data_IF_276333077238
#
_entry.id   IF_276333077238
#
_cell.length_a   1.000
_cell.length_b   1.000
_cell.length_c   1.000
_cell.angle_alpha   90.00
_cell.angle_beta   90.00
_cell.angle_gamma   90.00
#
_symmetry.space_group_name_H-M   'P 1'
#
loop_
_entity.id
_entity.type
_entity.pdbx_description
1 polymer ?
#
# COMPACT_ATOMS: atom_id res chain seq x y z
N UNK A 1 -18.02 -11.63 -5.20
CA UNK A 1 -17.71 -11.18 -4.07
C UNK A 1 -17.26 -12.66 -3.37
N UNK A 2 -16.46 -12.89 -2.75
CA UNK A 2 -15.53 -13.78 -1.64
C UNK A 2 -15.07 -13.70 -0.56
N UNK A 3 -15.80 -14.22 0.61
CA UNK A 3 -15.27 -13.89 1.94
C UNK A 3 -14.06 -14.11 2.53
N UNK A 4 -13.33 -13.39 3.39
CA UNK A 4 -12.01 -13.47 3.58
C UNK A 4 -11.61 -12.61 5.43
N UNK A 5 -11.18 -14.24 5.66
CA UNK A 5 -10.93 -13.68 7.26
C UNK A 5 -9.68 -12.06 7.38
N UNK A 6 -9.90 -11.09 8.59
CA UNK A 6 -9.42 -10.43 8.38
C UNK A 6 -9.28 -9.82 9.72
N UNK A 7 -8.40 -9.16 10.32
CA UNK A 7 -8.51 -8.27 11.58
C UNK A 7 -9.07 -7.15 11.45
N UNK A 8 -9.93 -6.45 12.28
CA UNK A 8 -10.17 -5.13 12.28
C UNK A 8 -10.67 -4.45 13.60
N UNK A 9 -10.61 -3.19 13.76
CA UNK A 9 -10.70 -2.39 15.00
C UNK A 9 -11.96 -1.89 14.80
N UNK A 10 -13.63 -1.49 16.03
CA UNK A 10 -14.33 -1.40 15.92
C UNK A 10 -14.80 -0.63 16.17
N UNK A 11 -13.90 0.54 17.08
CA UNK A 11 -13.99 1.62 17.81
C UNK A 11 -12.60 2.13 18.12
N UNK A 12 -12.54 3.19 18.80
CA UNK A 12 -11.30 4.22 18.74
C UNK A 12 -10.79 3.20 20.06
N UNK A 13 -10.41 2.46 20.68
CA UNK A 13 -9.92 1.37 21.34
C UNK A 13 -8.67 1.22 20.68
N UNK A 14 -8.78 1.08 19.06
CA UNK A 14 -7.99 0.09 18.63
C UNK A 14 -7.66 -1.22 18.57
N UNK A 15 -8.62 -1.59 19.49
CA UNK A 15 -8.28 -3.38 19.26
C UNK A 15 -8.73 -4.02 18.56
N UNK A 16 -8.13 -4.76 17.69
CA UNK A 16 -8.19 -5.38 16.55
C UNK A 16 -8.50 -7.39 16.98
N UNK A 17 -10.40 -7.34 16.46
CA UNK A 17 -10.74 -9.01 16.51
C UNK A 17 -10.84 -9.29 15.04
N UNK A 18 -11.09 -10.45 15.17
CA UNK A 18 -11.50 -10.95 13.81
C UNK A 18 -12.68 -10.32 13.60
N UNK A 19 -12.68 -10.51 11.55
CA UNK A 19 -14.00 -9.83 10.96
C UNK A 19 -13.89 -10.53 9.84
N UNK A 20 -15.29 -10.72 9.18
CA UNK A 20 -14.91 -11.37 7.67
C UNK A 20 -15.65 -10.08 7.22
N UNK A 21 -14.54 -10.48 6.14
CA UNK A 21 -15.12 -9.42 5.08
C UNK A 21 -15.23 -9.66 3.67
N UNK A 22 -16.01 -9.09 3.10
CA UNK A 22 -16.06 -9.52 1.54
C UNK A 22 -15.33 -9.06 0.46
N UNK A 23 -14.39 -9.49 -0.86
CA UNK A 23 -14.07 -9.07 -1.28
C UNK A 23 -14.09 -8.84 -2.92
N UNK A 24 -14.13 -8.28 -3.92
CA UNK A 24 -14.85 -8.53 -5.39
C UNK A 24 -13.89 -9.82 -5.62
N UNK A 25 -14.84 -10.60 -6.64
CA UNK A 25 -13.97 -11.19 -7.27
C UNK A 25 -14.03 -11.34 -8.63
N UNK A 26 -12.37 -11.89 -9.37
CA UNK A 26 -12.16 -11.54 -10.67
C UNK A 26 -12.84 -11.92 -11.86
N UNK A 27 -14.30 -12.55 -11.89
CA UNK A 27 -14.61 -13.06 -12.31
C UNK A 27 -16.37 -11.87 -12.94
N UNK A 28 -16.27 -10.65 -12.95
CA UNK A 28 -17.38 -9.78 -12.89
C UNK A 28 -16.72 -8.28 -13.74
N UNK A 29 -16.51 -8.05 -14.95
CA UNK A 29 -16.08 -7.65 -15.62
C UNK A 29 -16.74 -6.48 -15.97
N UNK A 30 -17.28 -5.70 -15.00
CA UNK A 30 -17.96 -4.59 -15.06
C UNK A 30 -16.75 -3.39 -14.56
N UNK A 31 -16.23 -3.74 -13.13
CA UNK A 31 -15.14 -3.02 -12.62
C UNK A 31 -13.60 -3.23 -12.54
N UNK A 32 -13.65 -4.26 -12.79
CA UNK A 32 -12.34 -5.08 -12.30
C UNK A 32 -11.47 -5.89 -13.52
N UNK A 33 -11.76 -5.62 -14.72
CA UNK A 33 -11.00 -5.45 -15.60
C UNK A 33 -9.42 -5.66 -15.57
N UNK A 34 -9.17 -4.81 -14.86
CA UNK A 34 -7.53 -4.21 -14.51
C UNK A 34 -6.93 -4.62 -13.54
N UNK A 35 -7.84 -5.32 -12.33
CA UNK A 35 -7.57 -5.77 -10.95
C UNK A 35 -6.76 -6.78 -11.13
N UNK A 36 -5.91 -6.96 -9.93
CA UNK A 36 -4.97 -8.16 -9.57
C UNK A 36 -5.14 -8.67 -8.06
N UNK A 37 -6.21 -10.11 -7.87
CA UNK A 37 -5.92 -10.60 -6.83
C UNK A 37 -4.83 -10.94 -6.27
N UNK A 38 -4.55 -10.68 -5.09
CA UNK A 38 -3.09 -11.15 -4.39
C UNK A 38 -3.50 -11.44 -3.26
N UNK A 39 -2.76 -13.26 -2.95
CA UNK A 39 -2.88 -13.31 -1.38
C UNK A 39 -2.02 -12.66 -0.47
N UNK A 40 -2.33 -12.31 0.49
CA UNK A 40 -1.12 -12.06 1.15
C UNK A 40 -0.36 -12.62 2.23
N UNK A 41 1.25 -12.44 2.43
CA UNK A 41 1.69 -13.71 3.77
C UNK A 41 2.19 -12.52 4.52
N UNK A 42 2.81 -11.78 4.00
CA UNK A 42 3.59 -10.07 4.69
C UNK A 42 2.83 -9.10 4.95
N UNK A 43 2.58 -8.31 5.68
CA UNK A 43 1.86 -6.89 5.91
C UNK A 43 2.37 -6.25 7.32
N UNK A 44 3.41 -5.40 6.54
CA UNK A 44 3.55 -4.29 7.41
C UNK A 44 2.73 -3.77 8.81
N UNK A 45 3.76 -2.84 9.98
CA UNK A 45 2.68 -2.36 10.75
C UNK A 45 3.22 -1.00 10.92
N UNK A 46 2.68 0.02 10.71
CA UNK A 46 3.31 1.68 10.35
C UNK A 46 2.16 2.14 11.55
N UNK A 47 2.95 3.04 11.86
CA UNK A 47 2.21 4.49 12.93
C UNK A 47 0.56 5.01 12.07
N UNK A 48 0.57 4.65 11.27
CA UNK A 48 -0.80 5.29 10.15
C UNK A 48 -1.47 4.27 10.26
N UNK A 49 -1.48 2.54 10.79
CA UNK A 49 -2.35 2.21 11.07
C UNK A 49 -2.87 2.49 12.28
N UNK A 50 -1.85 2.57 13.33
CA UNK A 50 -2.40 3.18 15.14
C UNK A 50 -3.19 4.31 14.39
N UNK A 51 -2.94 5.33 14.37
CA UNK A 51 -3.64 6.96 14.23
C UNK A 51 -4.93 6.31 13.48
N UNK A 52 -4.78 5.52 12.57
CA UNK A 52 -6.78 5.59 11.90
C UNK A 52 -7.47 4.64 12.95
N UNK A 53 -6.78 3.67 13.06
CA UNK A 53 -7.52 2.40 14.50
C UNK A 53 -8.23 2.96 15.59
N UNK A 54 -7.29 4.26 16.19
CA UNK A 54 -7.59 4.85 17.37
C UNK A 54 -8.32 5.95 16.86
N UNK A 55 -8.50 6.39 15.71
CA UNK A 55 -9.47 7.33 15.60
C UNK A 55 -8.39 9.11 15.50
N UNK A 56 -7.15 8.86 15.51
CA UNK A 56 -6.74 10.19 16.14
C UNK A 56 -6.54 11.42 15.22
N UNK A 57 -7.09 10.97 14.23
CA UNK A 57 -7.33 11.90 12.56
C UNK A 57 -8.92 12.67 12.53
N UNK A 58 -9.79 11.62 13.31
CA UNK A 58 -11.11 11.90 13.28
C UNK A 58 -11.90 11.54 12.30
N UNK A 59 -10.86 10.20 11.28
CA UNK A 59 -11.65 10.39 9.86
C UNK A 59 -11.68 8.45 9.70
N UNK A 60 -11.96 7.66 10.85
CA UNK A 60 -11.63 6.13 11.07
C UNK A 60 -13.16 6.24 10.75
N UNK A 61 -13.27 5.30 9.57
CA UNK A 61 -14.56 4.72 9.18
C UNK A 61 -14.87 2.99 9.53
N UNK A 62 -15.12 2.94 10.97
CA UNK A 62 -15.29 1.88 11.50
C UNK A 62 -16.33 0.74 10.72
N UNK A 63 -15.94 -0.95 10.18
CA UNK A 63 -15.02 -1.29 11.27
C UNK A 63 -14.15 -0.99 10.23
N UNK A 64 -12.83 -0.70 10.99
CA UNK A 64 -11.46 -0.31 10.19
C UNK A 64 -10.39 -2.07 10.53
N UNK A 65 -10.29 -1.95 8.82
CA UNK A 65 -8.85 -3.46 8.62
C UNK A 65 -7.80 -2.79 8.17
N UNK A 66 -6.61 -2.54 9.07
CA UNK A 66 -5.78 -1.65 8.70
C UNK A 66 -4.72 -2.61 7.43
N UNK A 67 -3.47 -1.85 7.50
CA UNK A 67 -2.43 -2.42 6.87
C UNK A 67 -2.12 -2.20 5.27
N UNK A 68 -1.37 -1.31 5.18
CA UNK A 68 -0.88 -0.41 3.57
C UNK A 68 0.70 -0.94 2.83
N UNK A 69 1.47 -1.71 3.75
CA UNK A 69 2.09 -2.37 3.74
C UNK A 69 2.17 -4.02 3.21
N UNK A 70 1.79 -4.02 1.68
CA UNK A 70 1.49 -5.36 1.66
C UNK A 70 2.04 -5.93 1.00
N UNK A 71 3.06 -7.84 1.34
CA UNK A 71 3.88 -7.98 -0.12
C UNK A 71 3.26 -9.61 -0.13
N UNK A 72 3.52 -10.05 -1.46
CA UNK A 72 3.04 -11.39 -1.77
C UNK A 72 3.27 -11.94 -3.44
N UNK A 73 2.13 -12.17 -3.74
CA UNK A 73 1.92 -13.09 -5.02
C UNK A 73 0.64 -13.28 -5.52
N UNK A 74 0.71 -12.98 -6.89
CA UNK A 74 -0.59 -12.75 -7.44
C UNK A 74 -1.55 -14.53 -7.66
N UNK A 75 -2.50 -14.05 -7.67
CA UNK A 75 -3.70 -15.28 -7.52
C UNK A 75 -4.16 -15.44 -8.75
N UNK A 76 -4.46 -14.40 -9.37
CA UNK A 76 -5.64 -14.32 -10.62
C UNK A 76 -5.21 -12.92 -11.15
N UNK A 77 -5.69 -12.71 -12.09
CA UNK A 77 -5.45 -11.58 -12.68
C UNK A 77 -7.01 -10.95 -13.73
N UNK A 78 -7.54 -9.85 -13.75
CA UNK A 78 -8.50 -9.42 -14.86
C UNK A 78 -7.62 -9.59 -16.08
N UNK A 79 -8.78 -9.46 -17.04
CA UNK A 79 -8.62 -10.09 -18.61
C UNK A 79 -8.26 -9.08 -19.25
N UNK A 80 -8.16 -7.54 -18.49
CA UNK A 80 -7.22 -6.24 -18.94
C UNK A 80 -6.00 -6.31 -18.65
N UNK A 81 -5.61 -6.66 -17.43
CA UNK A 81 -3.98 -6.73 -16.83
C UNK A 81 -3.19 -7.02 -17.63
N UNK A 82 -2.29 -6.59 -18.03
CA UNK A 82 -0.89 -6.78 -18.66
C UNK A 82 0.27 -6.59 -18.36
N UNK A 83 0.63 -6.19 -16.88
CA UNK A 83 1.73 -6.11 -16.51
C UNK A 83 2.16 -7.05 -14.91
N UNK A 84 0.88 -7.94 -15.01
CA UNK A 84 0.96 -9.04 -13.71
C UNK A 84 0.61 -10.61 -14.58
N UNK A 85 1.00 -11.62 -13.57
CA UNK A 85 0.40 -13.12 -14.16
C UNK A 85 0.31 -13.53 -12.79
N UNK A 86 -0.11 -14.69 -12.47
CA UNK A 86 -0.22 -15.42 -11.40
C UNK A 86 1.02 -16.15 -11.02
N UNK A 87 1.50 -15.83 -9.90
CA UNK A 87 3.21 -16.65 -9.58
C UNK A 87 3.92 -15.23 -9.10
N UNK A 88 3.65 -14.13 -9.69
CA UNK A 88 4.30 -13.05 -9.31
C UNK A 88 4.26 -12.46 -8.00
N UNK A 89 5.47 -11.94 -7.61
CA UNK A 89 6.15 -11.78 -6.49
C UNK A 89 5.43 -9.85 -6.22
N UNK A 90 4.72 -9.30 -5.33
CA UNK A 90 4.37 -8.19 -6.11
C UNK A 90 3.80 -7.62 -4.35
N UNK A 91 3.64 -6.08 -4.57
CA UNK A 91 3.56 -5.59 -3.06
C UNK A 91 2.71 -4.25 -3.62
N UNK A 92 1.91 -3.85 -2.59
CA UNK A 92 1.00 -2.70 -2.77
C UNK A 92 1.14 -2.09 -1.69
N UNK A 93 1.41 -0.50 -1.69
CA UNK A 93 1.78 0.39 -0.70
C UNK A 93 0.27 0.85 -0.54
N UNK A 94 0.09 2.15 0.04
CA UNK A 94 -0.78 3.10 0.83
C UNK A 94 -1.98 3.18 -0.04
N UNK A 95 -1.84 3.33 -1.22
CA UNK A 95 -2.25 3.77 -2.19
C UNK A 95 -3.22 2.34 -3.48
N UNK A 96 -4.64 2.19 -4.10
CA UNK A 96 -5.42 1.45 -4.46
C UNK A 96 -6.16 1.54 -6.00
N UNK A 97 -6.44 2.82 -6.21
CA UNK A 97 -6.93 3.38 -6.95
C UNK A 97 -6.63 4.97 -7.03
N UNK A 98 -7.06 5.47 -8.25
CA UNK A 98 -6.95 6.74 -7.88
C UNK A 98 -8.40 7.21 -9.25
N UNK A 99 -8.36 8.92 -9.74
CA UNK A 99 -9.10 9.26 -11.16
C UNK A 99 -8.58 8.44 -12.48
N UNK A 100 -7.43 8.27 -12.26
CA UNK A 100 -6.50 8.02 -13.61
C UNK A 100 -6.60 8.63 -14.84
N UNK A 101 -7.55 10.52 -14.50
CA UNK A 101 -7.74 10.99 -16.22
C UNK A 101 -7.46 12.69 -15.86
N UNK A 102 -6.52 12.37 -14.20
CA UNK A 102 -5.99 13.91 -14.06
C UNK A 102 -4.52 14.57 -14.25
N UNK A 103 -4.30 15.46 -14.62
CA UNK A 103 -2.77 15.31 -14.89
C UNK A 103 -1.50 14.79 -13.64
N UNK A 104 -2.53 14.99 -13.20
CA UNK A 104 -1.49 13.98 -11.75
C UNK A 104 -1.49 12.16 -12.02
N UNK A 105 -2.19 12.14 -12.27
CA UNK A 105 -2.54 10.78 -12.75
C UNK A 105 -1.38 10.37 -14.03
N UNK A 106 -1.77 11.60 -15.03
CA UNK A 106 -0.83 11.37 -16.18
C UNK A 106 0.77 11.50 -16.34
N UNK A 107 1.15 12.15 -15.60
CA UNK A 107 2.64 12.38 -14.73
C UNK A 107 2.99 11.16 -14.27
N UNK A 108 2.25 10.42 -13.58
CA UNK A 108 2.60 9.44 -12.69
C UNK A 108 2.72 9.56 -11.72
N UNK A 109 2.20 10.72 -10.54
CA UNK A 109 1.78 11.32 -9.74
C UNK A 109 0.47 11.11 -8.86
N UNK A 110 0.15 10.28 -9.11
CA UNK A 110 -0.90 9.76 -8.46
C UNK A 110 -1.29 9.94 -6.99
N UNK A 111 -0.08 9.75 -6.41
CA UNK A 111 -0.03 10.54 -5.24
C UNK A 111 -0.74 12.03 -4.25
N UNK A 112 -1.08 12.93 -5.78
CA UNK A 112 -1.02 14.07 -5.61
C UNK A 112 -2.32 14.07 -6.59
N UNK A 113 -3.52 13.20 -7.06
CA UNK A 113 -4.38 12.59 -7.15
C UNK A 113 -5.65 13.69 -5.99
N UNK A 114 -6.20 13.91 -6.25
CA UNK A 114 -7.30 14.36 -5.57
C UNK A 114 -8.76 13.56 -5.64
N UNK A 115 -8.71 12.89 -6.31
CA UNK A 115 -9.36 11.71 -5.71
C UNK A 115 -8.93 10.05 -6.02
N UNK A 116 -7.67 10.64 -5.05
CA UNK A 116 -6.80 9.15 -4.53
C UNK A 116 -7.64 8.08 -3.67
N UNK A 117 -7.49 7.24 -4.07
CA UNK A 117 -8.23 5.95 -2.88
C UNK A 117 -7.15 5.03 -2.07
N UNK A 118 -7.71 5.68 -0.86
CA UNK A 118 -6.00 4.68 -0.12
C UNK A 118 -6.64 3.11 0.03
N UNK A 119 -5.45 2.21 0.46
CA UNK A 119 -5.75 1.06 0.71
C UNK A 119 -6.10 0.49 1.71
N UNK A 120 -6.70 1.33 2.80
CA UNK A 120 -7.95 0.76 4.05
C UNK A 120 -8.51 2.53 3.97
N UNK A 121 -9.69 2.67 4.37
CA UNK A 121 -10.31 3.88 5.35
C UNK A 121 -10.61 4.51 4.27
N UNK A 122 -11.07 4.47 2.71
CA UNK A 122 -11.20 5.15 2.20
C UNK A 122 -12.30 4.43 1.21
N UNK A 123 -13.07 5.56 0.25
CA UNK A 123 -14.15 4.83 -0.26
C UNK A 123 -14.24 4.72 -1.95
N UNK A 124 -14.09 3.43 -2.24
CA UNK A 124 -13.88 3.14 -3.71
C UNK A 124 -15.22 3.68 -4.62
N UNK A 125 -15.08 3.72 -6.04
CA UNK A 125 -16.18 4.27 -6.93
C UNK A 125 -17.21 3.57 -6.89
N UNK A 126 -17.00 2.08 -6.51
CA UNK A 126 -18.80 1.21 -6.23
C UNK A 126 -19.07 1.08 -4.90
N UNK A 127 -18.81 2.19 -4.06
CA UNK A 127 -19.53 2.92 -2.92
C UNK A 127 -18.75 1.69 -1.87
N UNK A 128 -17.89 0.68 -2.05
CA UNK A 128 -16.84 -0.19 -0.63
C UNK A 128 -16.16 0.38 -0.15
N UNK A 129 -16.07 0.59 1.15
CA UNK A 129 -14.97 0.91 2.19
C UNK A 129 -13.86 0.16 1.71
N UNK A 130 -13.05 0.23 1.33
CA UNK A 130 -11.48 -0.72 1.52
C UNK A 130 -10.83 -0.89 2.20
N UNK A 131 -10.35 -2.23 2.35
CA UNK A 131 -9.74 -3.05 3.30
C UNK A 131 -8.43 -3.19 3.17
N UNK A 132 -7.28 -2.98 4.53
CA UNK A 132 -5.98 -3.55 3.82
C UNK A 132 -5.34 -4.73 4.55
N UNK A 133 -4.37 -5.14 4.52
CA UNK A 133 -3.24 -5.76 4.49
C UNK A 133 -3.52 -6.69 5.62
N UNK A 134 -4.87 -6.36 6.92
CA UNK A 134 -4.70 -7.14 7.72
C UNK A 134 -5.61 -8.01 7.55
N UNK A 135 -5.80 -9.11 6.65
CA UNK A 135 -6.29 -9.96 6.01
C UNK A 135 -5.89 -10.99 4.91
N UNK A 136 -6.44 -11.91 4.41
CA UNK A 136 -6.22 -12.87 3.91
C UNK A 136 -5.61 -12.98 2.38
N UNK A 137 -6.32 -11.91 2.15
CA UNK A 137 -6.22 -11.28 0.30
C UNK A 137 -6.37 -10.04 0.06
N UNK A 138 -6.38 -9.21 -0.96
CA UNK A 138 -6.85 -8.48 -1.69
C UNK A 138 -7.21 -7.99 -3.31
N UNK A 139 -7.70 -7.33 -3.71
CA UNK A 139 -7.64 -7.12 -4.99
C UNK A 139 -7.48 -5.68 -5.28
N UNK A 140 -6.79 -5.44 -6.19
CA UNK A 140 -6.07 -3.98 -6.39
C UNK A 140 -5.98 -3.76 -8.13
N UNK A 141 -6.43 -2.54 -8.59
CA UNK A 141 -5.93 -1.96 -9.49
C UNK A 141 -4.62 -2.59 -10.23
N UNK A 142 -4.22 -3.16 -11.23
CA UNK A 142 -2.88 -2.94 -11.35
C UNK A 142 -1.80 -1.75 -12.12
N UNK A 143 -2.33 -0.63 -11.89
CA UNK A 143 -1.46 0.90 -11.67
C UNK A 143 -1.11 0.63 -10.54
N UNK A 144 -1.59 0.10 -9.18
CA UNK A 144 -0.72 0.79 -7.87
C UNK A 144 -0.41 -0.79 -6.86
N UNK A 145 -0.46 -1.77 -7.81
CA UNK A 145 0.53 -3.02 -7.92
C UNK A 145 1.71 -3.04 -8.45
N UNK A 146 3.06 -3.07 -7.96
CA UNK A 146 4.59 -2.74 -7.88
C UNK A 146 5.59 -4.58 -7.75
N UNK A 147 6.01 -4.82 -8.62
CA UNK A 147 6.88 -5.84 -8.62
C UNK A 147 7.71 -5.80 -7.72
N UNK A 148 7.92 -6.92 -6.73
CA UNK A 148 9.35 -7.33 -6.22
C UNK A 148 10.43 -7.47 -6.79
N UNK A 149 11.23 -7.12 -6.47
CA UNK A 149 12.99 -7.74 -7.08
C UNK A 149 13.01 -9.27 -6.24
N UNK A 150 13.49 -10.00 -7.30
CA UNK A 150 13.56 -11.66 -7.01
C UNK A 150 14.50 -11.82 -5.85
N UNK A 151 15.86 -10.45 -5.48
CA UNK A 151 16.82 -11.13 -4.26
C UNK A 151 16.35 -10.10 -2.88
N UNK A 152 14.87 -9.81 -3.28
CA UNK A 152 14.37 -9.08 -2.00
C UNK A 152 13.29 -9.75 -1.04
N UNK A 153 13.87 -10.25 0.18
CA UNK A 153 12.61 -10.86 0.83
C UNK A 153 11.35 -9.92 1.08
N UNK A 154 10.58 -10.75 0.41
CA UNK A 154 8.86 -9.99 1.29
C UNK A 154 8.97 -9.48 2.44
N UNK A 155 9.61 -10.09 3.71
CA UNK A 155 9.16 -9.31 4.66
C UNK A 155 9.85 -8.28 5.00
N UNK A 156 11.13 -8.28 4.49
CA UNK A 156 11.87 -7.19 4.90
C UNK A 156 11.83 -5.94 3.76
N UNK A 157 11.18 -6.39 2.57
CA UNK A 157 10.74 -5.13 1.56
C UNK A 157 9.32 -4.63 1.57
N UNK A 158 8.55 -5.34 2.54
CA UNK A 158 7.04 -4.44 2.80
C UNK A 158 7.05 -3.05 3.47
N UNK A 159 8.34 -2.89 4.49
CA UNK A 159 8.32 -1.90 5.00
C UNK A 159 8.39 -0.24 3.96
N UNK A 160 9.44 -1.03 3.02
CA UNK A 160 9.45 -0.23 2.04
C UNK A 160 9.14 0.57 1.16
N UNK A 161 7.25 -0.28 1.29
CA UNK A 161 5.98 0.09 0.59
C UNK A 161 5.35 1.31 0.71
N UNK A 162 5.84 1.94 2.27
CA UNK A 162 5.36 3.19 2.59
C UNK A 162 6.87 3.55 3.53
N UNK A 163 7.37 3.46 4.26
CA UNK A 163 8.84 3.94 4.90
C UNK A 163 9.72 4.66 3.80
N UNK A 164 9.69 3.42 3.22
CA UNK A 164 10.78 3.22 1.97
C UNK A 164 10.51 3.94 0.79
N UNK A 165 8.97 4.08 0.21
CA UNK A 165 9.77 5.43 -0.71
C UNK A 165 8.94 6.25 -0.23
N UNK A 166 8.13 6.75 1.07
CA UNK A 166 8.38 8.35 1.63
C UNK A 166 10.02 9.30 1.92
N UNK A 167 10.48 8.01 2.42
CA UNK A 167 11.69 8.34 2.22
C UNK A 167 13.32 8.64 1.05
N UNK A 168 12.42 7.99 0.54
CA UNK A 168 13.38 7.77 -1.11
C UNK A 168 12.81 9.19 -1.97
N UNK A 169 11.58 9.65 -1.83
CA UNK A 169 11.12 9.84 -3.43
C UNK A 169 11.63 11.90 -3.03
N UNK A 170 11.78 12.36 -1.88
CA UNK A 170 12.06 13.28 -1.77
C UNK A 170 13.62 13.55 -1.70
N UNK A 171 14.60 12.72 -1.64
CA UNK A 171 15.60 12.14 -1.88
C UNK A 171 16.01 12.71 -2.92
N UNK A 172 15.64 11.85 -4.25
CA UNK A 172 15.76 12.00 -5.81
C UNK A 172 14.93 12.89 -5.90
N UNK A 173 14.06 13.63 -5.68
CA UNK A 173 13.21 15.12 -6.39
C UNK A 173 14.09 16.07 -6.18
N UNK A 174 14.57 16.29 -5.15
CA UNK A 174 15.46 17.03 -4.62
C UNK A 174 17.08 16.87 -5.28
N UNK A 175 17.21 15.66 -5.69
CA UNK A 175 19.07 15.33 -5.80
C UNK A 175 19.47 15.42 -4.54
N UNK A 176 19.42 14.97 -4.13
CA UNK A 176 20.15 14.39 -2.58
C UNK A 176 20.20 13.02 -2.26
N UNK A 177 20.29 12.38 -3.54
CA UNK A 177 20.77 11.20 -3.89
C UNK A 177 22.46 10.80 -4.83
N UNK A 178 23.36 12.11 -4.23
CA UNK A 178 24.58 12.21 -5.03
C UNK A 178 25.82 11.59 -4.01
N UNK A 179 26.90 10.79 -4.10
CA UNK A 179 27.85 10.87 -3.34
C UNK A 179 28.53 12.02 -2.67
N UNK A 180 29.10 11.89 -1.43
CA UNK A 180 29.77 13.11 -0.27
C UNK A 180 28.56 14.39 -0.07
N UNK A 181 27.37 14.32 -0.47
CA UNK A 181 26.17 15.42 0.21
C UNK A 181 25.95 14.72 1.31
N UNK A 182 25.75 16.25 2.33
CA UNK A 182 25.73 15.97 3.84
C UNK A 182 24.01 16.01 3.68
N UNK A 183 23.61 14.80 4.72
CA UNK A 183 22.14 14.63 5.05
C UNK A 183 21.84 14.73 6.61
N UNK A 184 21.19 15.79 7.07
CA UNK A 184 20.66 15.47 8.79
C UNK A 184 19.11 14.57 8.35
N UNK A 185 19.35 13.38 9.75
CA UNK A 185 17.92 12.69 10.12
C UNK A 185 17.44 12.95 11.39
N UNK A 186 16.56 13.72 11.40
CA UNK A 186 15.98 14.36 12.66
C UNK A 186 14.85 13.05 12.87
N UNK A 187 15.03 12.32 13.81
CA UNK A 187 14.46 11.33 14.67
C UNK A 187 14.73 9.80 13.86
N UNK A 188 14.51 8.32 14.82
CA UNK A 188 15.65 7.37 14.28
C UNK A 188 14.26 6.52 14.93
N UNK A 189 13.10 6.90 13.88
CA UNK A 189 11.89 5.74 14.14
C UNK A 189 11.70 5.17 12.67
N UNK A 190 10.54 3.91 12.24
CA UNK A 190 10.59 3.42 10.85
C UNK A 190 10.92 4.38 10.13
N UNK A 191 10.57 6.00 9.70
CA UNK A 191 10.82 6.55 8.60
C UNK A 191 12.44 6.86 8.92
N UNK A 192 12.94 7.66 10.41
CA UNK A 192 14.21 7.67 10.39
C UNK A 192 15.43 6.73 10.12
N UNK A 193 15.30 5.32 10.37
CA UNK A 193 15.89 4.23 10.11
C UNK A 193 16.70 4.23 8.76
N UNK A 194 14.95 3.84 7.77
CA UNK A 194 14.92 3.45 6.29
C UNK A 194 15.56 4.57 5.67
N UNK A 195 15.68 5.92 6.20
CA UNK A 195 16.48 7.25 5.61
C UNK A 195 17.85 7.16 5.70
N UNK A 196 18.30 6.64 6.73
CA UNK A 196 19.50 6.61 7.24
C UNK A 196 20.18 5.07 6.22
N UNK A 197 19.23 4.32 6.35
CA UNK A 197 19.97 3.47 5.12
C UNK A 197 20.12 3.67 3.63
N UNK A 198 18.81 4.57 3.18
CA UNK A 198 19.28 5.24 1.93
C UNK A 198 19.93 5.96 1.34
N UNK A 199 20.55 6.71 2.81
CA UNK A 199 21.40 8.11 2.88
C UNK A 199 22.90 7.06 2.45
N UNK A 200 23.08 6.12 3.56
CA UNK A 200 24.28 5.44 3.09
C UNK A 200 24.55 4.93 1.92
N UNK A 201 23.42 4.35 1.14
CA UNK A 201 23.35 3.60 0.03
C UNK A 201 23.51 4.60 -1.08
N UNK A 202 23.43 5.71 -1.02
CA UNK A 202 23.43 7.00 -2.04
C UNK A 202 25.28 7.16 -1.80
N UNK A 203 25.91 7.04 -0.77
CA UNK A 203 27.31 7.31 -0.48
C UNK A 203 27.28 8.54 0.12
N UNK A 204 26.22 9.32 0.90
CA UNK A 204 26.06 10.27 1.62
C UNK A 204 26.78 10.31 2.82
N UNK A 205 27.53 11.72 3.44
CA UNK A 205 28.08 11.87 4.04
C UNK A 205 27.31 12.13 5.61
#
# INVERSE_FOLDING_TARGET
MAPTAALAARDASGHLAPLTITRSTGSYCQFICADVAIKILYCGICHSDLHIIENEWNNAMYPVVPGHEIARVVTEVGKNVTKFKAGDRVGVGCMVNSCQSCDRCDEGFENHCRSIIFTYNSVDPDGTVTYGGYSRSVVVHERFVVRFPDAMPLDQGAPLLCAGITVYSPMKYHGLNAPGKHVGVLGLGGLGHVAVKFAKAFRMK
#
